data_IF_008566851291
#
_entry.id   IF_008566851291
#
_cell.length_a   1.000
_cell.length_b   1.000
_cell.length_c   1.000
_cell.angle_alpha   90.00
_cell.angle_beta   90.00
_cell.angle_gamma   90.00
#
_symmetry.space_group_name_H-M   'P 1'
#
loop_
_entity.id
_entity.type
_entity.pdbx_description
1 polymer ?
#
# COMPACT_ATOMS: atom_id res chain seq x y z
N UNK A 1 -4.16 -18.28 10.80
CA UNK A 1 -2.57 -17.80 10.94
C UNK A 1 -2.98 -16.00 10.46
N UNK A 2 -2.55 -14.98 11.84
CA UNK A 2 -2.89 -13.92 11.99
C UNK A 2 -1.56 -12.94 10.69
N UNK A 3 -2.36 -12.85 9.76
CA UNK A 3 -1.03 -12.52 8.82
C UNK A 3 -0.35 -10.76 8.95
N UNK A 4 -1.03 -10.05 10.54
CA UNK A 4 -0.45 -8.80 10.25
C UNK A 4 0.69 -8.56 10.94
N UNK A 5 1.33 -8.08 10.48
CA UNK A 5 3.05 -7.50 10.80
C UNK A 5 2.70 -6.69 12.00
N UNK A 6 3.56 -6.93 12.86
CA UNK A 6 3.36 -6.05 13.99
C UNK A 6 3.72 -4.35 13.90
N UNK A 7 2.77 -3.30 14.01
CA UNK A 7 3.07 -2.28 13.53
C UNK A 7 3.66 -1.56 14.87
N UNK A 8 5.03 -1.29 15.38
CA UNK A 8 5.57 -0.68 15.92
C UNK A 8 4.68 0.68 16.15
N UNK A 9 4.75 1.69 17.82
CA UNK A 9 3.92 2.97 18.12
C UNK A 9 4.87 3.99 16.99
N UNK A 10 5.97 4.04 16.16
CA UNK A 10 6.44 4.89 15.43
C UNK A 10 5.84 4.38 14.06
N UNK A 11 5.54 3.40 13.09
CA UNK A 11 4.93 2.81 12.43
C UNK A 11 3.24 3.50 12.44
N UNK A 12 2.79 3.57 13.70
CA UNK A 12 1.39 4.16 13.62
C UNK A 12 1.30 5.23 13.78
N UNK A 13 2.39 5.84 14.28
CA UNK A 13 2.22 7.68 14.29
C UNK A 13 2.64 8.23 12.98
N UNK A 14 3.66 8.05 12.09
CA UNK A 14 3.76 7.74 10.81
C UNK A 14 2.62 7.99 10.12
N UNK A 15 2.37 6.69 9.93
CA UNK A 15 1.10 6.67 9.09
C UNK A 15 0.06 7.53 9.47
N UNK A 16 -0.01 7.90 10.79
CA UNK A 16 -1.22 8.85 11.03
C UNK A 16 -0.92 10.44 10.48
N UNK A 17 0.63 10.81 10.75
CA UNK A 17 0.83 11.51 10.15
C UNK A 17 0.68 11.93 9.01
N UNK A 18 1.10 11.24 8.32
CA UNK A 18 1.33 10.87 6.78
C UNK A 18 -0.44 11.91 6.14
N UNK A 19 -1.20 10.27 6.58
CA UNK A 19 -2.95 10.54 6.63
C UNK A 19 -3.41 12.26 6.64
N UNK A 20 -3.15 12.37 7.28
CA UNK A 20 -3.41 14.05 8.28
C UNK A 20 -3.03 15.29 7.34
N UNK A 21 -2.04 14.89 6.40
CA UNK A 21 -1.28 15.61 5.36
C UNK A 21 -1.72 15.50 4.00
N UNK A 22 -2.18 14.53 4.05
CA UNK A 22 -2.79 13.91 2.59
C UNK A 22 -4.21 14.46 2.36
N UNK A 23 -4.70 14.05 3.43
CA UNK A 23 -6.69 15.05 3.66
C UNK A 23 -6.50 16.16 3.07
N UNK A 24 -5.47 16.94 3.91
CA UNK A 24 -5.50 18.61 4.04
C UNK A 24 -5.09 19.06 2.22
N UNK A 25 -4.38 18.06 1.67
CA UNK A 25 -3.81 18.63 0.19
C UNK A 25 -4.22 17.26 -0.62
N UNK A 26 -5.82 17.66 -0.94
CA UNK A 26 -6.33 16.94 -2.39
C UNK A 26 -5.65 16.94 -3.63
N UNK A 27 -5.10 18.32 -3.90
CA UNK A 27 -4.80 18.55 -5.10
C UNK A 27 -3.07 18.23 -5.42
N UNK A 28 -2.45 17.32 -4.29
CA UNK A 28 -0.96 16.96 -4.49
C UNK A 28 -1.47 15.29 -4.91
N UNK A 29 -2.60 14.67 -4.94
CA UNK A 29 -2.69 13.27 -5.37
C UNK A 29 -2.73 13.76 -6.59
N UNK A 30 -2.68 14.32 -7.45
CA UNK A 30 -2.57 14.20 -9.23
C UNK A 30 -1.52 14.40 -9.55
N UNK A 31 -0.68 14.44 -8.72
CA UNK A 31 0.86 15.16 -8.86
C UNK A 31 1.46 14.13 -8.69
N UNK A 32 1.16 12.90 -7.83
CA UNK A 32 1.55 11.51 -7.48
C UNK A 32 1.53 10.67 -8.43
N UNK A 33 3.13 10.16 -8.92
CA UNK A 33 3.09 8.78 -9.43
C UNK A 33 3.80 7.57 -8.41
N UNK A 34 2.79 6.81 -8.45
CA UNK A 34 3.15 5.69 -7.55
C UNK A 34 3.58 4.52 -8.37
N UNK A 35 4.67 3.77 -7.49
CA UNK A 35 5.37 2.67 -7.98
C UNK A 35 5.60 2.00 -6.66
N UNK A 36 5.36 0.32 -6.88
CA UNK A 36 6.19 -0.94 -6.58
C UNK A 36 6.39 -1.97 -7.45
N UNK A 37 7.10 -3.02 -7.08
CA UNK A 37 7.61 -4.03 -7.39
C UNK A 37 6.97 -5.31 -6.85
N UNK A 38 6.22 -6.25 -7.59
CA UNK A 38 5.44 -7.63 -7.21
C UNK A 38 6.22 -8.79 -8.05
N UNK A 39 6.53 -9.69 -7.19
CA UNK A 39 7.10 -10.94 -8.26
C UNK A 39 6.27 -11.49 -8.94
N UNK A 40 5.76 -11.70 -10.16
CA UNK A 40 4.88 -12.49 -10.65
C UNK A 40 5.86 -14.20 -10.75
N UNK A 41 4.62 -15.28 -10.32
CA UNK A 41 4.89 -16.60 -10.47
C UNK A 41 4.47 -17.31 -11.63
N UNK A 42 4.92 -17.56 -12.43
CA UNK A 42 3.81 -18.61 -14.22
C UNK A 42 4.09 -19.63 -13.44
N UNK A 43 3.38 -20.25 -11.97
CA UNK A 43 3.50 -21.36 -12.05
C UNK A 43 1.97 -22.20 -11.57
N UNK A 44 0.85 -21.01 -11.94
CA UNK A 44 -0.45 -21.49 -11.83
C UNK A 44 -1.32 -20.92 -13.00
N UNK A 45 -2.42 -21.20 -13.84
CA UNK A 45 -3.24 -20.85 -14.56
C UNK A 45 -3.68 -19.40 -13.51
N UNK A 46 -3.50 -18.15 -14.24
CA UNK A 46 -4.54 -16.53 -13.84
C UNK A 46 -5.47 -16.50 -13.77
N UNK A 47 -6.17 -17.32 -13.10
CA UNK A 47 -7.42 -17.11 -13.10
C UNK A 47 -8.17 -17.84 -14.08
N UNK A 48 -8.08 -18.10 -15.52
CA UNK A 48 -8.58 -18.13 -16.85
C UNK A 48 -9.31 -19.64 -16.49
N UNK A 49 -10.56 -19.62 -15.83
CA UNK A 49 -11.05 -20.52 -15.99
C UNK A 49 -12.01 -20.84 -17.09
N UNK A 50 -11.78 -21.18 -18.30
CA UNK A 50 -12.99 -21.19 -19.30
C UNK A 50 -14.01 -22.05 -18.61
#
# INVERSE_FOLDING_TARGET
MDNTLPLTKQHKMARLNWAKNMIIQPDKWSQIVFSDEKKFNLDGPDGLRH
#
